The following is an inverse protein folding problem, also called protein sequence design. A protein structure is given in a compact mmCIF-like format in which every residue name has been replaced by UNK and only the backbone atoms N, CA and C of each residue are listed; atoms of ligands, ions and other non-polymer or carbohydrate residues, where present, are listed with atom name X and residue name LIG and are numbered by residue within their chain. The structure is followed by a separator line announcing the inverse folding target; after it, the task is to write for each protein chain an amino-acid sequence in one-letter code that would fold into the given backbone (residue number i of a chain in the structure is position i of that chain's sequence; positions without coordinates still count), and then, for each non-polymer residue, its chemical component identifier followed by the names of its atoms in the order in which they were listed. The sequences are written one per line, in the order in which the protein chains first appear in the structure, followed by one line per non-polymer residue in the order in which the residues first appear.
data_IF_182609728423
#
_entry.id   IF_182609728423
#
_cell.length_a   1.000
_cell.length_b   1.000
_cell.length_c   1.000
_cell.angle_alpha   90.00
_cell.angle_beta   90.00
_cell.angle_gamma   90.00
#
_symmetry.space_group_name_H-M   'P 1'
#
loop_
_entity.id
_entity.type
_entity.pdbx_description
1 polymer ?
#
# COMPACT_ATOMS: atom_id res chain seq x y z
N UNK A 1 8.50 -16.04 9.66
CA UNK A 1 7.41 -16.13 8.86
C UNK A 1 6.79 -15.56 7.22
N UNK A 2 6.99 -13.71 7.95
CA UNK A 2 6.42 -13.37 6.96
C UNK A 2 7.01 -12.82 5.54
N UNK A 3 8.63 -13.15 5.92
CA UNK A 3 9.56 -13.36 4.78
C UNK A 3 9.78 -14.12 3.84
N UNK A 4 9.22 -15.66 4.54
CA UNK A 4 9.22 -17.25 3.65
C UNK A 4 7.87 -16.85 2.72
N UNK A 5 6.97 -16.35 3.29
CA UNK A 5 5.71 -16.48 2.64
C UNK A 5 5.60 -15.45 1.09
N UNK A 6 6.67 -13.81 1.60
CA UNK A 6 6.59 -13.55 0.48
C UNK A 6 7.98 -14.29 -0.38
N UNK A 7 9.20 -14.55 -0.07
CA UNK A 7 9.92 -14.85 -1.10
C UNK A 7 8.86 -16.70 -2.29
N UNK A 8 7.74 -17.06 -1.63
CA UNK A 8 6.76 -17.52 -2.54
C UNK A 8 6.13 -17.25 -3.40
N UNK A 9 5.36 -15.83 -2.63
CA UNK A 9 4.16 -14.96 -3.45
C UNK A 9 4.82 -14.07 -4.39
N UNK A 10 6.05 -13.72 -3.91
CA UNK A 10 6.38 -12.92 -5.12
C UNK A 10 6.24 -11.32 -4.52
N UNK A 11 6.11 -10.21 -5.32
CA UNK A 11 6.31 -8.34 -4.82
C UNK A 11 5.31 -8.36 -5.37
N UNK A 12 4.13 -7.82 -5.28
CA UNK A 12 2.66 -7.43 -5.26
C UNK A 12 3.07 -5.99 -5.60
N UNK A 13 1.91 -5.17 -5.53
CA UNK A 13 1.62 -3.78 -5.87
C UNK A 13 2.09 -2.52 -4.97
N UNK A 14 1.72 -2.91 -3.05
CA UNK A 14 2.62 -2.65 -2.01
C UNK A 14 4.22 -2.42 -1.83
N UNK A 15 4.53 -3.78 -2.61
CA UNK A 15 6.44 -3.81 -2.70
C UNK A 15 6.70 -2.84 -3.32
N UNK A 16 6.13 -2.27 -5.09
CA UNK A 16 6.26 -2.21 -6.45
C UNK A 16 6.44 -0.40 -6.11
N UNK A 17 5.23 -0.19 -4.59
CA UNK A 17 5.42 1.04 -4.90
C UNK A 17 6.07 1.58 -3.51
N UNK A 18 5.94 1.16 -3.08
CA UNK A 18 7.47 0.78 -1.43
C UNK A 18 8.63 1.13 -2.51
N UNK A 19 9.08 0.37 -2.82
CA UNK A 19 10.08 0.31 -4.21
C UNK A 19 10.83 1.83 -4.59
N UNK A 20 9.26 2.47 -5.23
CA UNK A 20 9.35 3.61 -5.95
C UNK A 20 9.73 4.62 -5.10
N UNK A 21 9.21 4.52 -4.12
CA UNK A 21 9.20 5.72 -3.02
C UNK A 21 10.74 5.35 -2.49
N UNK A 22 11.28 4.39 -2.18
CA UNK A 22 12.46 4.67 -1.60
C UNK A 22 13.56 4.38 -2.34
N UNK A 23 13.37 4.33 -3.63
CA UNK A 23 13.86 5.25 -4.89
C UNK A 23 14.15 6.91 -4.61
N UNK A 24 13.24 7.50 -3.73
CA UNK A 24 13.00 8.74 -3.92
C UNK A 24 13.90 9.05 -2.22
N UNK A 25 14.14 8.61 -1.21
CA UNK A 25 14.87 8.46 -0.63
C UNK A 25 14.23 8.49 0.92
N UNK A 26 13.10 8.07 0.67
CA UNK A 26 11.64 7.80 1.71
C UNK A 26 12.33 6.62 2.74
N UNK A 27 12.23 7.34 4.09
CA UNK A 27 12.62 5.95 4.84
C UNK A 27 12.00 4.17 4.72
N UNK A 28 12.38 3.25 5.04
CA UNK A 28 12.05 1.93 3.90
C UNK A 28 11.11 1.39 4.88
N UNK A 29 11.07 1.65 6.29
CA UNK A 29 10.07 0.86 7.02
C UNK A 29 9.19 1.99 7.58
N UNK A 30 9.35 3.39 7.47
CA UNK A 30 8.46 3.89 7.35
C UNK A 30 7.24 4.17 6.05
N UNK A 31 7.71 4.22 5.43
CA UNK A 31 7.23 3.94 3.74
C UNK A 31 6.58 2.30 3.22
N UNK A 32 6.92 1.25 3.87
CA UNK A 32 6.11 0.57 4.05
C UNK A 32 5.21 0.16 5.25
N UNK A 33 4.84 1.22 6.21
CA UNK A 33 4.26 1.33 7.35
C UNK A 33 2.82 2.13 6.88
N UNK A 34 3.04 3.24 6.42
CA UNK A 34 2.39 4.17 5.75
C UNK A 34 1.84 3.64 4.70
N UNK A 35 2.51 3.04 3.82
CA UNK A 35 1.50 2.56 2.17
C UNK A 35 0.54 1.24 2.64
N UNK A 36 0.96 0.87 3.76
CA UNK A 36 0.54 -0.89 3.59
C UNK A 36 -1.33 -0.85 3.66
N UNK A 37 -1.66 -0.06 4.60
CA UNK A 37 -3.76 0.19 4.51
C UNK A 37 -4.13 0.60 3.33
N UNK A 38 -3.46 1.47 2.82
CA UNK A 38 -3.63 2.30 1.48
C UNK A 38 -3.49 1.34 0.51
N UNK A 39 -2.76 0.25 0.21
CA UNK A 39 -3.24 -0.72 -1.09
C UNK A 39 -3.79 -1.76 -0.71
N UNK A 40 -3.93 -2.75 0.71
CA UNK A 40 -5.38 -3.58 1.48
C UNK A 40 -6.54 -2.68 1.02
N UNK A 41 -6.84 -1.72 1.33
CA UNK A 41 -7.82 -0.64 0.78
C UNK A 41 -8.40 -0.77 -0.47
N UNK A 42 -7.20 -0.31 -1.33
CA UNK A 42 -6.96 -0.60 -3.27
C UNK A 42 -7.43 -2.26 -3.69
N UNK A 43 -7.12 -3.11 -2.89
CA UNK A 43 -7.15 -4.45 -3.68
C UNK A 43 -8.01 -5.28 -2.89
N UNK A 44 -9.26 -4.69 -1.47
CA UNK A 44 -9.89 -5.91 -0.60
C UNK A 44 -11.22 -6.34 -1.85
N UNK A 45 -11.61 -5.08 -2.92
CA UNK A 45 -12.49 -5.27 -4.04
C UNK A 45 -12.32 -6.44 -5.01
N UNK A 46 -10.84 -6.25 -5.20
CA UNK A 46 -10.38 -7.85 -6.08
C UNK A 46 -9.88 -9.11 -5.26
N UNK A 47 -10.02 -9.14 -4.19
CA UNK A 47 -8.91 -9.77 -2.95
C UNK A 47 -9.64 -10.61 -1.89
N UNK A 48 -10.95 -10.59 -2.29
CA UNK A 48 -11.89 -10.77 -0.67
C UNK A 48 -11.79 -11.95 0.15
N UNK A 49 -10.94 -12.71 -0.42
CA UNK A 49 -10.47 -14.21 -0.14
C UNK A 49 -9.36 -13.80 1.27
N UNK A 50 -8.22 -13.15 0.43
CA UNK A 50 -7.38 -12.61 0.96
C UNK A 50 -7.44 -11.71 2.58
N UNK A 51 -8.41 -10.90 2.05
CA UNK A 51 -8.80 -9.81 3.20
C UNK A 51 -9.47 -10.51 4.33
N UNK A 52 -10.68 -11.67 3.93
CA UNK A 52 -10.77 -12.13 5.06
C UNK A 52 -9.97 -13.01 5.64
N UNK A 53 -8.49 -13.18 5.49
CA UNK A 53 -7.99 -14.23 6.19
C UNK A 53 -6.80 -13.08 6.84
N UNK A 54 -6.75 -11.67 6.48
CA UNK A 54 -6.14 -10.73 7.06
C UNK A 54 -7.18 -10.40 8.39
N UNK A 55 -8.37 -10.64 8.04
CA UNK A 55 -9.36 -9.93 9.24
C UNK A 55 -9.11 -10.65 10.25
N UNK A 56 -9.54 -12.24 9.78
CA UNK A 56 -9.07 -12.99 10.60
C UNK A 56 -8.16 -12.96 11.58
N UNK A 57 -6.73 -12.81 11.05
CA UNK A 57 -5.68 -12.77 11.97
C UNK A 57 -5.23 -11.77 12.14
N UNK A 58 -6.31 -10.83 12.01
CA UNK A 58 -5.75 -9.44 12.98
C UNK A 58 -6.83 -9.35 14.14
N UNK A 59 -7.84 -10.49 14.30
CA UNK A 59 -8.91 -10.78 15.32
C UNK A 59 -9.49 -9.38 14.80
N UNK A 60 -10.60 -9.06 13.84
CA UNK A 60 -11.24 -8.18 13.25
C UNK A 60 -12.18 -8.67 12.14
N UNK A 61 -13.34 -7.59 11.83
CA UNK A 61 -14.04 -8.10 10.97
C UNK A 61 -13.74 -7.34 9.67
N UNK A 62 -13.24 -6.24 9.85
CA UNK A 62 -12.80 -5.45 8.51
C UNK A 62 -11.21 -5.25 8.50
N UNK A 63 -10.36 -5.94 7.87
CA UNK A 63 -8.69 -6.26 7.84
C UNK A 63 -8.23 -4.44 7.35
N UNK A 64 -9.41 -3.69 6.45
CA UNK A 64 -8.47 -2.52 6.34
C UNK A 64 -8.85 -1.59 7.61
N UNK A 65 -9.82 -1.46 7.92
CA UNK A 65 -9.98 -0.70 9.60
C UNK A 65 -8.95 -1.36 10.93
N UNK A 66 -9.06 -2.78 11.23
CA UNK A 66 -8.02 -3.32 11.95
C UNK A 66 -6.30 -3.13 11.58
N UNK A 67 -6.07 -3.04 10.16
CA UNK A 67 -4.64 -3.01 9.54
C UNK A 67 -3.98 -1.39 10.13
N UNK A 68 -5.58 -0.45 9.88
CA UNK A 68 -5.39 0.95 10.71
C UNK A 68 -4.97 1.30 11.75
N UNK A 69 -5.62 0.52 12.69
CA UNK A 69 -6.14 0.66 14.04
C UNK A 69 -4.50 -0.02 14.64
N UNK A 70 -3.83 -1.09 14.02
CA UNK A 70 -2.69 -1.22 14.20
C UNK A 70 -1.21 -0.27 14.14
N UNK A 71 -1.39 0.28 12.81
CA UNK A 71 -0.43 0.89 12.62
C UNK A 71 -0.41 3.03 13.02
N UNK A 72 -2.05 3.10 13.74
CA UNK A 72 -2.18 4.12 14.49
C UNK A 72 -1.36 4.18 15.79
N UNK A 73 -1.54 2.71 16.76
CA UNK A 73 -1.10 2.79 17.60
C UNK A 73 0.26 2.16 17.84
N UNK A 74 0.93 1.88 16.89
CA UNK A 74 2.41 2.14 16.63
C UNK A 74 2.69 3.63 16.21
N UNK A 75 1.75 4.64 16.10
CA UNK A 75 2.73 5.89 16.25
C UNK A 75 3.01 6.22 14.74
N UNK A 76 2.61 5.74 14.02
CA UNK A 76 2.52 5.75 12.36
C UNK A 76 2.30 6.88 11.80
N UNK A 77 2.83 8.01 10.66
CA UNK A 77 1.91 9.12 9.82
C UNK A 77 0.88 8.26 9.20
N UNK A 78 -0.37 8.51 9.41
CA UNK A 78 -1.52 8.10 8.38
C UNK A 78 -0.96 8.18 6.96
N UNK A 79 -0.41 9.30 6.20
CA UNK A 79 0.36 9.54 5.30
C UNK A 79 1.57 10.37 4.61
N UNK A 80 2.35 10.03 4.06
CA UNK A 80 3.40 10.77 2.77
C UNK A 80 3.66 12.32 3.32
N UNK A 81 2.59 13.06 3.68
CA UNK A 81 2.26 14.49 3.86
C UNK A 81 3.68 14.60 4.36
N UNK A 82 4.45 15.48 4.40
CA UNK A 82 5.67 15.91 4.76
C UNK A 82 7.12 14.96 4.74
N UNK A 83 7.00 13.92 3.75
CA UNK A 83 8.05 13.23 3.54
C UNK A 83 8.04 12.90 1.84
N UNK A 84 7.17 13.34 1.00
CA UNK A 84 6.90 13.70 -0.28
C UNK A 84 6.09 14.09 -1.00
N UNK A 85 6.92 15.55 -1.81
CA UNK A 85 6.44 16.39 -1.97
C UNK A 85 4.98 15.90 -3.23
N UNK A 86 4.05 16.58 -3.05
CA UNK A 86 2.55 16.98 -3.78
C UNK A 86 3.14 16.76 -5.52
N UNK A 87 3.91 17.69 -5.75
CA UNK A 87 4.57 17.49 -7.18
C UNK A 87 5.40 16.10 -7.95
N UNK A 88 5.49 15.21 -7.04
CA UNK A 88 6.35 14.31 -7.01
C UNK A 88 4.84 13.13 -7.29
N UNK A 89 4.03 13.22 -7.16
CA UNK A 89 2.54 12.39 -7.15
C UNK A 89 2.97 11.84 -8.06
N UNK A 90 2.72 12.27 -9.77
CA UNK A 90 2.32 12.08 -10.93
C UNK A 90 3.56 11.34 -11.65
N UNK A 91 4.65 11.79 -10.91
CA UNK A 91 6.08 10.93 -11.68
C UNK A 91 5.98 9.29 -10.72
N UNK A 92 5.66 9.48 -8.96
CA UNK A 92 5.15 8.08 -8.42
C UNK A 92 4.53 7.58 -9.25
N UNK A 93 3.19 7.65 -8.87
CA UNK A 93 2.45 7.16 -9.95
C UNK A 93 2.74 6.41 -11.35
N UNK A 94 3.18 7.28 -12.42
CA UNK A 94 3.40 6.75 -13.27
C UNK A 94 4.76 5.56 -13.62
N UNK A 95 5.56 5.79 -12.72
CA UNK A 95 6.59 4.95 -12.41
C UNK A 95 6.54 3.38 -11.26
N UNK A 96 5.17 3.41 -11.05
CA UNK A 96 4.71 2.55 -10.15
C UNK A 96 3.65 1.44 -11.68
N UNK A 97 3.00 1.67 -12.09
CA UNK A 97 2.55 1.96 -13.30
C UNK A 97 2.91 0.34 -13.95
N UNK A 98 4.06 0.96 -14.34
CA UNK A 98 5.14 0.20 -14.74
C UNK A 98 5.87 -0.88 -14.63
N UNK A 99 5.70 -1.20 -13.39
CA UNK A 99 6.06 -2.31 -12.70
C UNK A 99 5.45 -3.14 -11.50
N UNK A 100 4.07 -2.86 -11.77
CA UNK A 100 2.92 -3.08 -10.62
C UNK A 100 2.58 -4.68 -11.88
N UNK A 101 2.26 -5.49 -11.04
CA UNK A 101 1.89 -6.99 -11.71
C UNK A 101 0.96 -6.80 -12.60
N UNK A 102 0.67 -7.21 -13.96
CA UNK A 102 -0.43 -7.74 -14.18
C UNK A 102 -1.65 -8.21 -13.96
N UNK A 103 -1.36 -9.23 -12.52
CA UNK A 103 -2.07 -10.03 -12.21
C UNK A 103 -2.64 -9.43 -10.51
N UNK A 104 -2.31 -8.09 -10.37
CA UNK A 104 -3.18 -7.35 -9.47
C UNK A 104 -4.29 -7.25 -9.41
N UNK A 105 -5.11 -7.94 -7.74
CA UNK A 105 -6.43 -8.36 -8.10
C UNK A 105 -7.16 -6.85 -8.34
N UNK A 106 -6.67 -5.69 -8.39
CA UNK A 106 -7.77 -4.87 -8.57
C UNK A 106 -6.90 -3.91 -10.05
N UNK A 107 -7.36 -3.94 -11.30
CA UNK A 107 -6.71 -3.47 -12.52
C UNK A 107 -5.86 -2.18 -11.81
N UNK A 108 -4.97 -1.16 -12.23
CA UNK A 108 -4.27 -0.37 -12.10
C UNK A 108 -4.62 0.46 -13.37
N UNK A 109 -5.55 1.02 -13.91
CA UNK A 109 -5.81 1.82 -15.47
C UNK A 109 -6.25 2.87 -14.85
N UNK A 110 -6.44 4.05 -15.77
CA UNK A 110 -7.58 5.07 -15.98
C UNK A 110 -7.13 5.83 -14.70
N UNK A 111 -5.89 6.04 -13.98
CA UNK A 111 -5.46 6.97 -12.92
C UNK A 111 -5.45 6.44 -11.44
N UNK A 112 -5.66 5.11 -12.19
CA UNK A 112 -6.06 4.64 -10.60
C UNK A 112 -4.57 4.23 -9.71
N UNK A 113 -3.82 4.55 -9.99
CA UNK A 113 -2.27 4.70 -9.13
C UNK A 113 -2.27 6.02 -8.89
N UNK A 114 -2.42 7.15 -9.74
CA UNK A 114 -2.51 8.23 -8.72
C UNK A 114 -3.34 8.32 -7.86
N UNK A 115 -4.84 7.86 -8.20
CA UNK A 115 -5.78 8.33 -6.98
C UNK A 115 -5.28 7.45 -5.53
N UNK A 116 -4.57 6.29 -5.93
CA UNK A 116 -3.91 5.63 -4.85
C UNK A 116 -2.68 6.42 -4.03
N UNK A 117 -1.65 6.57 -4.88
CA UNK A 117 -0.71 7.77 -4.53
C UNK A 117 -0.95 9.07 -4.13
N UNK A 118 -2.24 9.33 -4.25
CA UNK A 118 -2.68 10.68 -3.84
C UNK A 118 -3.25 10.54 -2.22
N UNK A 119 -3.98 9.15 -2.19
CA UNK A 119 -4.91 8.79 -1.04
C UNK A 119 -3.26 8.45 -0.05
N UNK A 120 -2.18 7.99 -0.44
CA UNK A 120 -1.41 7.74 0.65
C UNK A 120 -0.72 8.76 1.06
N UNK A 121 -0.41 10.06 -0.21
CA UNK A 121 -0.27 11.34 0.07
C UNK A 121 -0.68 11.61 1.54
N UNK A 122 -2.20 12.16 1.82
CA UNK A 122 -3.34 12.40 2.12
C UNK A 122 -3.27 11.80 3.56
N UNK A 123 -3.00 10.39 3.65
CA UNK A 123 -3.58 9.30 4.59
C UNK A 123 -4.89 9.28 4.92
N UNK A 124 -6.01 8.90 3.44
CA UNK A 124 -7.63 9.02 3.04
C UNK A 124 -7.54 7.57 2.86
N UNK A 125 -6.71 6.84 3.46
CA UNK A 125 -7.26 5.00 3.10
C UNK A 125 -8.81 5.09 3.10
#
# INVERSE_FOLDING_TARGET
LAGAAFAVAGSGLHLKLAHVLGGLGLPLARTHAIVLPHVLAFNAPGAPDATRRIARALEVDDAVAGLRAVTEAAGIPRGLYGLLREDQLDEVAARTEKVVPADNPVPVHGGAMRRLVQAVWEGSA
#
